data_IF_571195775604
#
_entry.id   IF_571195775604
#
_cell.length_a   1.000
_cell.length_b   1.000
_cell.length_c   1.000
_cell.angle_alpha   90.00
_cell.angle_beta   90.00
_cell.angle_gamma   90.00
#
_symmetry.space_group_name_H-M   'P 1'
#
loop_
_entity.id
_entity.type
_entity.pdbx_description
1 polymer ?
#
# COMPACT_ATOMS: atom_id res chain seq x y z
N UNK A 1 -21.83 -19.36 -14.81
CA UNK A 1 -21.91 -19.44 -15.94
C UNK A 1 -23.25 -20.15 -16.19
N UNK A 2 -24.31 -19.03 -16.34
CA UNK A 2 -25.49 -19.26 -16.21
C UNK A 2 -25.99 -19.50 -17.98
N UNK A 3 -27.01 -20.58 -18.07
CA UNK A 3 -27.20 -20.65 -19.59
C UNK A 3 -28.14 -19.13 -19.95
N UNK A 4 -27.30 -18.91 -21.31
CA UNK A 4 -27.61 -17.44 -21.95
C UNK A 4 -29.24 -17.45 -22.37
N UNK A 5 -29.95 -18.42 -22.61
CA UNK A 5 -31.07 -18.39 -22.75
C UNK A 5 -31.81 -19.54 -23.72
N UNK A 6 -33.11 -20.06 -23.67
CA UNK A 6 -33.82 -20.84 -24.47
C UNK A 6 -34.50 -20.40 -25.25
N UNK A 7 -34.29 -20.36 -26.66
CA UNK A 7 -35.29 -20.04 -28.07
C UNK A 7 -36.08 -21.13 -28.50
N UNK A 8 -37.58 -21.12 -28.15
CA UNK A 8 -38.33 -22.11 -29.46
C UNK A 8 -38.15 -21.62 -30.22
N UNK A 9 -37.35 -22.53 -31.67
CA UNK A 9 -37.88 -22.39 -32.81
C UNK A 9 -39.25 -23.15 -33.69
N UNK A 10 -40.20 -21.76 -33.94
CA UNK A 10 -41.39 -22.24 -33.77
C UNK A 10 -41.55 -23.41 -35.44
N UNK A 11 -40.96 -22.52 -36.25
CA UNK A 11 -40.61 -23.76 -37.68
C UNK A 11 -39.92 -24.66 -37.75
N UNK A 12 -39.14 -25.10 -36.88
CA UNK A 12 -38.40 -25.94 -36.80
C UNK A 12 -38.87 -27.26 -35.59
N UNK A 13 -39.80 -26.79 -34.81
CA UNK A 13 -40.42 -27.70 -33.82
C UNK A 13 -39.66 -28.07 -32.59
N UNK A 14 -38.22 -27.48 -32.97
CA UNK A 14 -36.91 -27.23 -31.72
C UNK A 14 -36.77 -26.09 -30.66
N UNK A 15 -36.03 -27.20 -29.50
CA UNK A 15 -36.22 -25.97 -28.33
C UNK A 15 -34.49 -25.83 -28.34
N UNK A 16 -34.18 -24.96 -28.82
CA UNK A 16 -32.41 -24.63 -28.88
C UNK A 16 -31.91 -24.04 -27.49
N UNK A 17 -30.93 -24.32 -26.75
CA UNK A 17 -30.64 -23.79 -25.56
C UNK A 17 -29.16 -24.26 -25.52
N UNK A 18 -28.64 -22.71 -25.41
CA UNK A 18 -27.11 -22.43 -25.73
C UNK A 18 -26.18 -22.73 -24.54
N UNK A 19 -25.56 -23.47 -23.85
CA UNK A 19 -24.78 -24.04 -22.40
C UNK A 19 -23.86 -23.25 -22.70
N UNK A 20 -22.83 -23.58 -23.90
CA UNK A 20 -21.89 -22.30 -23.58
C UNK A 20 -21.41 -21.95 -25.13
N UNK A 21 -20.54 -20.71 -25.28
CA UNK A 21 -20.09 -20.50 -26.90
C UNK A 21 -19.64 -22.24 -27.52
N UNK A 22 -20.45 -22.38 -28.44
CA UNK A 22 -20.18 -23.85 -29.26
C UNK A 22 -20.46 -24.62 -29.10
N UNK A 23 -21.27 -24.62 -27.63
CA UNK A 23 -22.17 -25.82 -27.87
C UNK A 23 -23.29 -26.05 -27.56
N UNK A 24 -24.30 -26.08 -28.22
CA UNK A 24 -25.97 -25.93 -28.62
C UNK A 24 -26.67 -27.44 -28.07
N UNK A 25 -27.71 -27.41 -27.44
CA UNK A 25 -28.63 -28.49 -27.49
C UNK A 25 -30.00 -27.98 -27.96
N UNK A 26 -30.35 -29.11 -28.92
CA UNK A 26 -31.61 -28.77 -29.23
C UNK A 26 -32.95 -30.12 -28.87
N UNK A 27 -33.91 -29.63 -28.68
CA UNK A 27 -34.73 -30.68 -28.05
C UNK A 27 -35.82 -30.55 -29.17
N UNK A 28 -35.96 -31.99 -29.51
CA UNK A 28 -37.64 -32.33 -30.93
C UNK A 28 -38.34 -32.45 -29.49
N UNK A 29 -39.85 -31.80 -30.04
CA UNK A 29 -41.10 -31.98 -29.47
C UNK A 29 -41.10 -33.19 -28.37
N UNK A 30 -40.41 -34.51 -29.39
CA UNK A 30 -40.48 -36.02 -28.82
C UNK A 30 -39.39 -36.57 -28.66
N UNK A 31 -38.38 -35.78 -28.55
CA UNK A 31 -37.32 -36.28 -28.32
C UNK A 31 -35.55 -35.26 -28.28
N UNK A 32 -34.55 -35.45 -27.42
CA UNK A 32 -33.40 -34.83 -27.08
C UNK A 32 -31.89 -34.96 -28.27
N UNK A 33 -32.11 -34.10 -28.85
CA UNK A 33 -30.63 -33.95 -29.92
C UNK A 33 -30.01 -33.24 -29.29
N UNK A 34 -28.96 -33.64 -29.32
CA UNK A 34 -27.45 -32.88 -28.86
C UNK A 34 -26.16 -32.72 -29.76
N UNK A 35 -25.96 -31.62 -30.36
CA UNK A 35 -24.98 -31.79 -31.34
C UNK A 35 -23.92 -30.88 -30.35
N UNK A 36 -22.30 -31.49 -30.56
CA UNK A 36 -21.16 -30.77 -30.32
C UNK A 36 -20.74 -29.83 -31.39
N UNK A 37 -20.63 -28.55 -31.43
CA UNK A 37 -19.94 -27.80 -32.48
C UNK A 37 -18.86 -27.26 -32.43
N UNK A 38 -17.00 -27.55 -32.96
CA UNK A 38 -16.42 -27.18 -32.55
C UNK A 38 -15.77 -26.23 -33.65
N UNK A 39 -15.77 -24.90 -33.71
CA UNK A 39 -15.16 -24.06 -34.64
C UNK A 39 -14.07 -23.51 -34.12
N UNK A 40 -12.96 -23.42 -34.94
CA UNK A 40 -11.55 -23.06 -34.91
C UNK A 40 -11.74 -22.31 -36.38
N UNK A 41 -11.27 -20.92 -36.18
CA UNK A 41 -11.24 -19.89 -36.83
C UNK A 41 -9.81 -20.10 -37.76
N UNK A 42 -9.56 -20.31 -39.05
CA UNK A 42 -8.46 -20.42 -39.63
C UNK A 42 -7.55 -19.11 -39.71
N UNK A 43 -8.33 -17.69 -40.04
CA UNK A 43 -7.61 -16.87 -40.50
C UNK A 43 -9.18 -15.52 -39.62
N UNK A 44 -8.44 -14.94 -38.31
CA UNK A 44 -8.96 -13.67 -37.73
C UNK A 44 -8.34 -12.49 -37.65
N UNK A 45 -7.95 -12.17 -39.01
CA UNK A 45 -6.91 -10.87 -39.10
C UNK A 45 -5.89 -10.54 -38.55
N UNK A 46 -5.19 -11.20 -37.53
CA UNK A 46 -4.16 -11.36 -36.25
C UNK A 46 -4.31 -11.01 -34.76
N UNK A 47 -6.10 -11.46 -34.90
CA UNK A 47 -6.59 -11.13 -33.86
C UNK A 47 -6.16 -11.97 -32.51
N UNK A 48 -6.26 -13.39 -33.06
CA UNK A 48 -6.15 -14.08 -31.97
C UNK A 48 -4.19 -14.38 -31.27
N UNK A 49 -3.50 -13.72 -32.43
CA UNK A 49 -1.92 -13.69 -31.95
C UNK A 49 -1.52 -12.26 -31.19
N UNK A 50 -2.29 -11.25 -31.51
CA UNK A 50 -2.39 -9.95 -30.79
C UNK A 50 -3.12 -10.22 -29.75
N UNK A 51 -4.14 -10.49 -29.33
CA UNK A 51 -4.89 -10.79 -28.37
C UNK A 51 -3.73 -11.86 -26.99
N UNK A 52 -3.13 -12.91 -27.41
CA UNK A 52 -2.20 -13.64 -26.94
C UNK A 52 -1.01 -12.70 -26.32
N UNK A 53 -0.43 -11.85 -27.22
CA UNK A 53 0.15 -10.68 -26.98
C UNK A 53 -0.08 -10.16 -25.68
N UNK A 54 -1.16 -9.20 -25.77
CA UNK A 54 -1.66 -8.52 -25.24
C UNK A 54 -1.87 -9.18 -24.06
N UNK A 55 -2.37 -10.36 -24.00
CA UNK A 55 -2.42 -10.96 -22.48
C UNK A 55 -0.85 -11.55 -21.71
N UNK A 56 -0.07 -11.56 -22.17
CA UNK A 56 1.61 -11.78 -22.01
C UNK A 56 1.76 -10.07 -21.02
N UNK A 57 1.39 -9.05 -22.21
CA UNK A 57 1.83 -7.64 -21.64
C UNK A 57 0.96 -7.46 -20.40
N UNK A 58 -0.19 -8.15 -20.24
CA UNK A 58 -1.12 -7.96 -19.35
C UNK A 58 -0.54 -8.66 -17.91
N UNK A 59 0.28 -10.13 -17.74
CA UNK A 59 0.46 -10.88 -16.90
C UNK A 59 2.28 -10.43 -16.54
N UNK A 60 2.98 -9.43 -16.90
CA UNK A 60 4.14 -8.43 -16.96
C UNK A 60 3.16 -6.94 -16.27
N UNK A 61 2.72 -6.41 -16.54
CA UNK A 61 1.98 -5.69 -15.78
C UNK A 61 1.45 -5.92 -14.52
N UNK A 62 0.80 -6.84 -14.07
CA UNK A 62 0.51 -7.35 -12.83
C UNK A 62 1.88 -7.99 -11.81
N UNK A 63 2.96 -8.30 -12.82
CA UNK A 63 4.36 -8.04 -11.77
C UNK A 63 4.83 -7.05 -11.68
N UNK A 64 4.57 -6.46 -12.23
CA UNK A 64 5.33 -5.07 -12.38
C UNK A 64 4.30 -4.51 -10.75
N UNK A 65 3.25 -4.33 -11.22
CA UNK A 65 1.82 -4.13 -9.85
C UNK A 65 2.28 -4.68 -8.37
N UNK A 66 2.71 -6.04 -8.56
CA UNK A 66 3.13 -6.77 -7.83
C UNK A 66 4.27 -5.79 -7.06
N UNK A 67 5.37 -5.95 -7.69
CA UNK A 67 6.47 -5.48 -7.23
C UNK A 67 6.29 -3.69 -6.58
N UNK A 68 5.61 -3.04 -7.52
CA UNK A 68 5.16 -1.96 -6.98
C UNK A 68 4.84 -1.86 -5.50
N UNK A 69 3.54 -2.44 -5.21
CA UNK A 69 2.74 -3.07 -3.66
C UNK A 69 3.94 -3.48 -3.25
N UNK A 70 4.46 -4.04 -3.52
CA UNK A 70 5.78 -4.54 -1.99
C UNK A 70 6.37 -3.63 -2.12
N UNK A 71 7.21 -2.87 -3.30
CA UNK A 71 7.99 -1.42 -2.34
C UNK A 71 6.91 -0.75 -1.26
N UNK A 72 5.76 -0.30 -1.71
CA UNK A 72 4.84 0.76 -1.04
C UNK A 72 4.86 0.05 0.66
N UNK A 73 4.37 -1.09 0.32
CA UNK A 73 4.28 -2.11 2.06
C UNK A 73 5.71 -1.63 2.65
N UNK A 74 6.66 -1.49 1.91
CA UNK A 74 8.26 -1.75 2.57
C UNK A 74 8.34 -0.16 2.92
N UNK A 75 8.32 0.50 1.97
CA UNK A 75 7.89 2.19 2.05
C UNK A 75 7.43 2.12 3.59
N UNK A 76 5.90 2.34 3.78
CA UNK A 76 4.92 2.90 4.35
C UNK A 76 5.34 1.93 6.15
N UNK A 77 6.20 0.28 5.75
CA UNK A 77 6.78 0.41 7.04
C UNK A 77 7.70 0.87 8.11
N UNK A 78 8.75 1.00 6.85
CA UNK A 78 9.39 1.70 7.21
C UNK A 78 9.47 3.22 7.79
N UNK A 79 8.90 3.72 7.39
CA UNK A 79 7.84 5.22 7.68
C UNK A 79 7.19 5.04 9.69
N UNK A 80 6.78 3.80 9.49
CA UNK A 80 5.70 3.77 10.56
C UNK A 80 7.27 3.17 11.58
N UNK A 81 7.87 2.61 11.74
CA UNK A 81 8.81 2.20 12.41
C UNK A 81 10.24 3.36 12.93
N UNK A 82 10.31 4.09 11.49
CA UNK A 82 10.91 5.34 12.83
C UNK A 82 10.24 6.15 13.11
N UNK A 83 8.81 6.52 13.05
CA UNK A 83 7.97 7.12 13.86
C UNK A 83 7.87 6.47 15.16
N UNK A 84 7.99 5.18 15.51
CA UNK A 84 8.22 4.76 16.72
C UNK A 84 9.67 4.74 17.57
N UNK A 85 10.42 4.85 16.34
CA UNK A 85 11.79 5.48 17.21
C UNK A 85 11.74 6.64 17.69
N UNK A 86 11.37 7.66 16.82
CA UNK A 86 11.21 9.05 16.50
C UNK A 86 10.24 9.12 18.45
N UNK A 87 9.48 8.59 18.31
CA UNK A 87 8.35 9.26 19.44
C UNK A 87 9.20 8.26 21.27
N UNK A 88 9.77 7.48 20.44
CA UNK A 88 10.68 6.60 22.06
C UNK A 88 11.96 7.68 22.32
N UNK A 89 12.51 8.28 21.43
CA UNK A 89 13.34 9.15 21.62
C UNK A 89 12.61 10.74 22.41
N UNK A 90 11.78 10.90 21.63
CA UNK A 90 11.11 11.92 22.59
C UNK A 90 10.57 11.99 23.84
N UNK A 91 10.07 10.30 24.20
CA UNK A 91 9.37 10.53 25.30
C UNK A 91 10.74 10.23 26.19
N UNK A 92 12.04 9.92 25.54
CA UNK A 92 13.31 9.76 26.55
C UNK A 92 14.44 11.23 27.05
N UNK A 93 13.70 12.41 25.97
CA UNK A 93 13.90 13.69 25.99
C UNK A 93 13.28 14.28 26.98
N UNK A 94 12.17 14.22 26.78
CA UNK A 94 11.15 14.32 27.58
C UNK A 94 11.33 14.01 29.56
N UNK A 95 11.47 12.81 29.66
CA UNK A 95 11.98 12.26 30.91
C UNK A 95 13.08 13.09 31.53
N UNK A 96 14.04 13.66 30.95
CA UNK A 96 15.10 14.56 30.93
C UNK A 96 15.05 15.95 32.01
N UNK A 97 13.68 16.66 30.81
CA UNK A 97 13.47 18.01 30.79
C UNK A 97 12.15 17.64 32.53
N UNK A 98 11.96 16.86 32.69
CA UNK A 98 11.11 16.41 33.90
C UNK A 98 11.84 16.45 34.95
N UNK A 99 13.00 16.00 34.67
CA UNK A 99 14.20 15.92 35.79
C UNK A 99 14.64 17.25 36.16
N UNK A 100 15.08 17.80 35.20
CA UNK A 100 15.53 19.40 34.98
C UNK A 100 14.64 20.18 35.52
N UNK A 101 13.41 20.05 35.66
CA UNK A 101 12.34 20.56 36.38
C UNK A 101 11.86 20.07 37.50
N UNK A 102 12.03 19.10 38.08
CA UNK A 102 11.72 18.50 39.20
C UNK A 102 13.32 19.29 40.33
N UNK A 103 14.16 19.25 39.31
CA UNK A 103 15.28 20.21 40.57
C UNK A 103 15.16 21.53 40.64
N UNK A 104 14.95 22.22 39.48
CA UNK A 104 14.50 23.62 39.04
C UNK A 104 13.02 23.80 40.27
N UNK A 105 12.10 23.36 40.30
CA UNK A 105 10.88 23.18 41.51
C UNK A 105 11.68 23.71 42.54
N UNK A 106 12.28 22.19 43.30
CA UNK A 106 13.18 22.38 44.44
C UNK A 106 14.15 23.67 45.05
N UNK A 107 15.15 23.77 44.11
CA UNK A 107 15.24 25.36 43.64
C UNK A 107 14.64 26.45 44.10
N UNK A 108 13.61 26.60 43.22
CA UNK A 108 12.71 27.76 43.38
C UNK A 108 12.16 27.95 44.52
N UNK A 109 11.79 26.95 45.27
CA UNK A 109 10.83 26.56 46.17
C UNK A 109 11.69 27.10 48.04
N UNK A 110 13.00 26.70 47.70
CA UNK A 110 14.27 27.07 48.67
C UNK A 110 14.19 28.60 48.47
N UNK A 111 14.35 29.01 47.83
CA UNK A 111 14.36 30.68 47.47
C UNK A 111 13.44 31.20 47.70
N UNK A 112 11.97 30.64 47.39
CA UNK A 112 10.92 31.42 48.05
C UNK A 112 10.86 31.12 49.59
N UNK A 113 11.48 30.33 50.03
CA UNK A 113 10.93 29.91 51.61
C UNK A 113 11.97 31.10 52.11
N UNK A 114 13.21 31.51 51.60
CA UNK A 114 14.41 32.43 52.04
C UNK A 114 13.83 33.82 51.80
N UNK A 115 13.06 34.00 50.89
CA UNK A 115 12.51 35.26 50.44
C UNK A 115 12.83 36.03 49.55
N UNK A 116 13.66 35.51 48.65
CA UNK A 116 14.90 35.50 47.67
C UNK A 116 14.25 36.00 46.18
N UNK A 117 13.12 34.85 45.95
CA UNK A 117 12.32 35.33 44.74
C UNK A 117 10.61 34.90 45.56
N UNK A 118 9.71 35.23 44.19
CA UNK A 118 8.11 35.03 44.18
C UNK A 118 7.28 33.94 44.28
N UNK A 119 6.49 33.77 45.33
CA UNK A 119 5.42 32.62 44.85
C UNK A 119 4.99 32.86 43.20
N UNK A 120 4.80 33.60 42.70
CA UNK A 120 4.92 33.29 41.77
C UNK A 120 5.71 32.79 40.34
N UNK A 121 7.47 32.69 40.61
CA UNK A 121 8.25 32.42 39.99
C UNK A 121 7.47 30.36 40.24
N UNK A 122 7.52 30.35 41.60
CA UNK A 122 7.43 28.68 42.07
C UNK A 122 6.06 28.57 41.20
N UNK A 123 4.57 29.08 41.37
CA UNK A 123 3.85 28.72 40.60
C UNK A 123 4.05 28.66 38.65
N UNK A 124 5.46 29.33 38.60
CA UNK A 124 5.36 29.32 36.85
C UNK A 124 6.16 27.97 36.31
N UNK A 125 6.63 27.46 37.35
CA UNK A 125 7.57 25.99 37.38
C UNK A 125 7.00 24.89 37.40
N UNK A 126 6.04 25.20 38.26
CA UNK A 126 4.62 24.22 38.52
C UNK A 126 4.11 23.91 37.37
N UNK A 127 2.98 25.02 36.62
CA UNK A 127 2.80 25.18 35.10
C UNK A 127 3.79 24.12 34.47
N UNK A 128 4.71 24.81 34.52
CA UNK A 128 5.51 23.86 33.16
C UNK A 128 5.71 22.73 33.70
N UNK A 129 5.50 22.17 34.25
CA UNK A 129 5.60 20.64 35.05
C UNK A 129 4.77 20.03 34.56
N UNK A 130 3.41 20.64 34.97
CA UNK A 130 2.04 20.05 34.64
C UNK A 130 1.61 19.61 33.20
N UNK A 131 2.39 21.29 32.54
CA UNK A 131 3.12 21.19 31.23
C UNK A 131 3.51 19.80 30.03
N UNK A 132 4.47 19.84 30.72
CA UNK A 132 5.76 18.47 30.26
C UNK A 132 4.57 17.01 30.65
N UNK A 133 4.22 17.27 31.97
CA UNK A 133 3.63 15.63 32.29
C UNK A 133 2.14 15.38 31.49
N UNK A 134 1.25 16.39 30.99
CA UNK A 134 0.57 16.40 30.28
C UNK A 134 1.24 15.63 28.26
N UNK A 135 2.31 16.59 28.29
CA UNK A 135 2.85 15.99 26.96
C UNK A 135 3.30 14.74 27.14
N UNK A 136 4.07 14.26 28.28
CA UNK A 136 4.43 12.85 28.27
C UNK A 136 3.16 11.88 28.10
N UNK A 137 1.90 12.05 28.69
CA UNK A 137 0.91 10.84 28.34
C UNK A 137 0.61 11.09 27.15
N UNK A 138 0.39 12.04 26.33
CA UNK A 138 0.19 12.06 25.12
C UNK A 138 1.22 11.97 23.95
N UNK A 139 2.33 11.71 24.36
CA UNK A 139 3.37 10.93 23.75
C UNK A 139 3.63 9.55 23.59
N UNK A 140 3.02 9.11 24.90
CA UNK A 140 2.79 7.62 25.56
C UNK A 140 1.89 6.97 24.30
N UNK A 141 0.51 8.07 24.61
CA UNK A 141 -0.61 7.27 23.99
C UNK A 141 -0.27 7.20 22.62
N UNK A 142 0.42 8.23 21.77
CA UNK A 142 0.80 8.31 20.35
C UNK A 142 2.03 7.33 20.39
N UNK A 143 2.57 6.84 20.70
CA UNK A 143 3.58 6.11 20.80
C UNK A 143 2.94 4.43 20.94
N UNK A 144 2.31 4.14 21.76
CA UNK A 144 0.80 3.03 21.91
C UNK A 144 0.14 2.86 20.47
N UNK A 145 -0.11 3.41 19.80
CA UNK A 145 -0.97 3.90 19.27
C UNK A 145 -0.01 3.47 17.85
N UNK A 146 1.52 3.99 17.59
CA UNK A 146 2.10 4.15 16.63
C UNK A 146 2.69 2.60 16.54
N UNK A 147 2.80 1.67 17.85
CA UNK A 147 2.84 0.68 18.14
C UNK A 147 2.41 -0.47 17.34
N UNK A 148 0.82 -0.18 17.78
CA UNK A 148 -0.06 -0.89 17.25
C UNK A 148 -0.22 -0.80 15.65
N UNK A 149 -0.34 0.41 15.02
CA UNK A 149 0.06 0.43 13.49
C UNK A 149 0.81 -0.43 12.78
N UNK A 150 1.65 -0.31 13.93
CA UNK A 150 3.46 -1.07 13.20
C UNK A 150 3.01 -2.17 13.26
N UNK A 151 2.47 -2.94 14.36
CA UNK A 151 1.81 -4.07 14.41
C UNK A 151 1.60 -4.96 13.46
N UNK A 152 0.10 -4.20 13.12
CA UNK A 152 -0.41 -4.70 11.92
C UNK A 152 0.18 -4.57 10.40
N UNK A 153 1.36 -3.70 10.25
CA UNK A 153 1.67 -3.95 9.21
C UNK A 153 2.66 -5.16 8.71
N UNK A 154 3.02 -5.57 10.12
CA UNK A 154 4.09 -6.57 10.51
C UNK A 154 3.52 -8.00 10.25
N UNK A 155 2.16 -8.01 10.94
CA UNK A 155 1.25 -8.92 10.99
C UNK A 155 1.45 -9.72 12.32
N UNK A 156 1.84 -9.08 13.24
CA UNK A 156 1.81 -9.39 14.46
C UNK A 156 1.11 -8.47 15.49
N UNK A 157 -0.64 -8.48 15.65
CA UNK A 157 -1.42 -7.06 16.18
C UNK A 157 -1.30 -7.26 17.47
N UNK A 158 -0.43 -8.40 18.32
CA UNK A 158 -0.36 -8.33 19.72
C UNK A 158 0.99 -8.16 20.59
N UNK A 159 1.93 -8.26 19.84
CA UNK A 159 3.38 -8.17 20.42
C UNK A 159 3.89 -6.49 20.91
N UNK A 160 4.02 -6.66 22.34
CA UNK A 160 4.51 -5.62 22.75
C UNK A 160 6.05 -5.50 22.19
N UNK A 161 6.49 -4.82 21.26
CA UNK A 161 8.08 -5.24 20.74
C UNK A 161 8.66 -3.28 21.42
N UNK A 162 10.00 -3.65 21.48
CA UNK A 162 10.72 -2.49 21.76
C UNK A 162 11.88 -2.48 19.87
N UNK A 163 11.63 -1.46 20.07
CA UNK A 163 12.87 -0.79 18.56
C UNK A 163 13.94 -0.84 19.13
N UNK A 164 15.14 -1.44 18.52
CA UNK A 164 16.21 -1.88 18.83
C UNK A 164 17.23 -0.54 18.51
N UNK A 165 16.48 -0.09 17.51
CA UNK A 165 17.34 1.57 17.66
C UNK A 165 17.42 2.45 17.73
N UNK A 166 18.27 3.57 18.38
CA UNK A 166 18.30 4.52 18.82
C UNK A 166 19.04 5.78 17.77
N UNK A 167 17.93 7.01 18.06
CA UNK A 167 18.74 7.61 16.70
C UNK A 167 19.85 8.63 17.82
N UNK A 168 21.34 7.64 17.16
CA UNK A 168 22.59 8.66 17.63
C UNK A 168 22.42 10.00 16.63
N UNK A 169 22.21 10.82 17.54
CA UNK A 169 22.84 12.02 16.61
C UNK A 169 24.51 12.40 15.95
N UNK A 170 25.16 12.05 16.29
CA UNK A 170 26.68 11.52 16.14
C UNK A 170 27.27 11.54 14.21
N UNK A 171 26.05 10.32 14.17
CA UNK A 171 26.48 10.40 12.44
C UNK A 171 25.19 10.82 11.25
N UNK A 172 24.31 11.99 11.07
CA UNK A 172 24.16 11.38 10.39
C UNK A 172 24.65 11.52 8.41
N UNK A 173 24.84 10.43 8.16
CA UNK A 173 25.84 9.68 6.85
C UNK A 173 25.39 10.95 5.86
N UNK A 174 26.01 11.74 5.94
CA UNK A 174 25.83 12.57 4.31
C UNK A 174 25.40 11.73 2.61
N UNK A 175 24.29 12.43 2.64
CA UNK A 175 24.21 11.75 1.57
C UNK A 175 24.86 11.63 0.44
N UNK A 176 25.60 10.48 -0.44
CA UNK A 176 26.29 10.04 -1.41
C UNK A 176 25.78 10.63 -2.12
N UNK A 177 26.79 11.38 -2.54
CA UNK A 177 27.01 12.43 -3.90
C UNK A 177 26.39 11.41 -5.18
N UNK A 178 26.79 10.71 -4.99
CA UNK A 178 26.44 9.06 -6.17
C UNK A 178 24.63 9.08 -6.04
N UNK A 179 23.92 9.68 -5.14
CA UNK A 179 22.31 9.51 -5.22
C UNK A 179 21.91 10.75 -5.52
N UNK A 180 22.77 11.83 -5.97
CA UNK A 180 22.51 13.36 -6.70
C UNK A 180 22.79 13.19 -8.10
N UNK A 181 23.55 12.27 -9.05
CA UNK A 181 23.81 12.19 -9.98
C UNK A 181 23.22 11.35 -10.59
N UNK A 182 22.56 9.83 -9.53
CA UNK A 182 22.02 9.25 -11.15
C UNK A 182 20.74 8.84 -10.59
N UNK A 183 19.84 10.00 -10.40
CA UNK A 183 18.09 10.27 -10.55
C UNK A 183 17.89 9.63 -11.82
N UNK A 184 18.19 9.94 -12.81
CA UNK A 184 17.14 9.50 -13.94
C UNK A 184 17.53 8.32 -14.42
N UNK A 185 18.61 7.79 -14.19
CA UNK A 185 19.45 5.98 -14.14
C UNK A 185 18.23 5.92 -13.48
N UNK A 186 17.91 6.04 -12.48
CA UNK A 186 17.39 5.06 -10.74
C UNK A 186 15.72 4.95 -11.35
N UNK A 187 15.36 6.63 -12.24
CA UNK A 187 13.76 6.72 -12.47
C UNK A 187 13.40 5.51 -13.44
N UNK A 188 14.77 4.93 -14.74
CA UNK A 188 14.48 3.48 -16.02
C UNK A 188 14.15 2.89 -15.12
N UNK A 189 14.79 2.36 -13.76
CA UNK A 189 14.79 1.26 -13.08
C UNK A 189 13.45 0.78 -12.13
N UNK A 190 12.27 1.99 -12.07
CA UNK A 190 11.52 1.87 -11.27
C UNK A 190 10.32 0.90 -11.87
N UNK A 191 9.56 -0.02 -11.12
CA UNK A 191 8.48 -0.39 -11.78
C UNK A 191 7.20 0.81 -12.35
N UNK A 192 7.13 1.88 -12.04
CA UNK A 192 6.14 2.55 -12.26
C UNK A 192 6.51 3.05 -13.84
N UNK A 193 7.72 3.54 -14.35
CA UNK A 193 8.76 3.93 -15.51
C UNK A 193 8.31 2.47 -16.36
N UNK A 194 8.50 1.28 -16.03
CA UNK A 194 8.09 0.05 -16.76
C UNK A 194 6.27 0.00 -16.87
N UNK A 195 5.81 0.07 -15.71
CA UNK A 195 4.06 0.20 -16.25
C UNK A 195 4.07 0.95 -17.09
N UNK A 196 4.29 2.27 -17.54
CA UNK A 196 4.34 3.22 -18.07
C UNK A 196 4.44 2.84 -19.70
N UNK A 197 5.85 1.79 -19.61
CA UNK A 197 5.86 1.10 -20.93
C UNK A 197 4.94 0.30 -21.50
N UNK A 198 5.04 -0.83 -20.68
CA UNK A 198 3.82 -1.81 -21.06
C UNK A 198 2.63 -1.41 -21.54
N UNK A 199 2.20 -0.20 -20.65
CA UNK A 199 0.99 0.25 -21.17
C UNK A 199 1.08 1.00 -22.49
N UNK A 200 2.11 1.64 -23.13
CA UNK A 200 2.30 2.05 -24.18
C UNK A 200 2.29 0.43 -25.44
N UNK A 201 2.71 0.12 -25.33
CA UNK A 201 2.90 -1.70 -25.63
C UNK A 201 1.65 -2.39 -25.68
N UNK A 202 0.66 -1.98 -24.45
CA UNK A 202 -1.17 -2.59 -24.47
C UNK A 202 -1.63 -1.92 -25.36
N UNK A 203 -1.51 -0.61 -25.58
CA UNK A 203 -2.59 0.42 -26.42
C UNK A 203 -1.72 0.41 -28.07
N UNK A 204 -0.61 0.02 -27.97
CA UNK A 204 -0.25 -0.98 -29.83
C UNK A 204 -1.08 -1.90 -30.23
N UNK A 205 -0.50 -2.60 -28.75
CA UNK A 205 -1.46 -4.11 -29.45
C UNK A 205 -2.77 -4.12 -29.54
N UNK A 206 -3.63 -3.84 -28.87
CA UNK A 206 -5.15 -2.66 -28.70
C UNK A 206 -5.71 -1.78 -30.36
N UNK A 207 -4.86 -1.14 -30.76
CA UNK A 207 -5.16 -0.07 -31.68
C UNK A 207 -4.95 -1.27 -33.13
N UNK A 208 -3.51 -2.65 -33.24
CA UNK A 208 -3.79 -3.72 -34.26
C UNK A 208 -5.07 -4.65 -34.17
N UNK A 209 -5.29 -5.05 -33.08
CA UNK A 209 -6.82 -5.84 -32.91
C UNK A 209 -7.74 -5.22 -33.22
N UNK A 210 -8.41 -3.83 -33.33
CA UNK A 210 -8.99 -2.80 -33.81
C UNK A 210 -9.16 -2.89 -35.02
N UNK A 211 -7.92 -2.83 -36.01
CA UNK A 211 -7.61 -2.71 -37.28
C UNK A 211 -7.48 -4.36 -37.72
N UNK A 212 -7.48 -5.21 -37.02
CA UNK A 212 -7.51 -6.63 -37.49
C UNK A 212 -9.61 -7.01 -37.67
N UNK A 213 -9.88 -6.10 -36.41
CA UNK A 213 -11.53 -6.28 -36.90
C UNK A 213 -12.02 -6.19 -37.99
N UNK A 214 -11.64 -5.46 -38.40
CA UNK A 214 -11.88 -4.50 -40.06
C UNK A 214 -11.28 -5.07 -41.19
N UNK A 215 -10.62 -6.46 -40.85
CA UNK A 215 -10.37 -6.99 -42.40
C UNK A 215 -10.99 -8.57 -41.95
#
# INVERSE_FOLDING_TARGET
VGATGAAYNANKGLLEMELAPGMGMSMLKNGIVGSITATQPVFAGGQIVNSNKLAKVGVEVSKLQLRQSENEVSYTTEQYYWQVVTLQEKLHTLATVEKMLNRLYQDVEVAVNAGMTTRNELLQVELKRNEVASNKINLENGLKLSKMILAQYIGEPESDFETGDTVSTEEMPALPEQFRREHRAALLLTPEYHLLEKNIEANRLQKKLAIGKNL
#
